data_IF_714132320536
#
_entry.id   IF_714132320536
#
_cell.length_a   1.000
_cell.length_b   1.000
_cell.length_c   1.000
_cell.angle_alpha   90.00
_cell.angle_beta   90.00
_cell.angle_gamma   90.00
#
_symmetry.space_group_name_H-M   'P 1'
#
loop_
_entity.id
_entity.type
_entity.pdbx_description
1 polymer ?
#
# COMPACT_ATOMS: atom_id res chain seq x y z
N UNK A 1 7.91 -8.24 -15.76
CA UNK A 1 7.50 -8.32 -14.14
C UNK A 1 7.84 -7.58 -12.87
N UNK A 2 7.55 -7.77 -11.65
CA UNK A 2 7.65 -6.80 -10.63
C UNK A 2 8.24 -7.77 -9.44
N UNK A 3 10.54 -6.83 -9.56
CA UNK A 3 10.75 -7.79 -8.74
C UNK A 3 10.49 -7.34 -6.90
N UNK A 4 9.75 -6.13 -6.50
CA UNK A 4 9.98 -5.50 -5.54
C UNK A 4 9.08 -4.17 -5.83
N UNK A 5 8.11 -3.85 -4.31
CA UNK A 5 7.77 -2.75 -4.44
C UNK A 5 6.96 -2.08 -2.93
N UNK A 6 7.27 -0.54 -3.00
CA UNK A 6 6.85 0.06 -1.46
C UNK A 6 5.38 0.61 -1.56
N UNK A 7 5.19 -0.09 -0.10
CA UNK A 7 3.83 1.22 0.06
C UNK A 7 3.23 2.07 1.01
N UNK A 8 2.91 3.09 0.44
CA UNK A 8 3.35 4.36 1.09
C UNK A 8 1.66 5.17 0.92
N UNK A 9 1.66 5.96 1.88
CA UNK A 9 -0.14 7.02 1.77
C UNK A 9 -1.44 6.23 2.21
N UNK A 10 -0.75 5.10 3.41
CA UNK A 10 -2.18 4.68 4.13
C UNK A 10 -2.12 5.05 5.21
N UNK A 11 -3.31 5.77 5.54
CA UNK A 11 -4.26 6.58 6.95
C UNK A 11 -3.17 5.52 8.13
N UNK A 12 -2.71 5.99 8.83
CA UNK A 12 -1.99 5.29 10.25
C UNK A 12 -2.93 5.82 11.12
N UNK A 13 -4.28 6.42 11.10
CA UNK A 13 -4.90 6.22 12.25
C UNK A 13 -5.96 5.04 11.86
N UNK A 14 -5.87 4.50 10.56
CA UNK A 14 -6.72 3.43 10.39
C UNK A 14 -5.94 2.11 9.78
N UNK A 15 -4.81 2.00 9.45
CA UNK A 15 -3.15 1.12 8.87
C UNK A 15 -2.42 0.85 9.74
N UNK A 16 -2.04 -0.03 9.94
CA UNK A 16 -1.14 -0.77 10.99
C UNK A 16 0.11 -1.81 10.41
N UNK A 17 0.76 -1.45 9.63
CA UNK A 17 1.89 0.01 9.81
C UNK A 17 0.98 0.29 8.46
N UNK A 18 1.08 1.58 8.03
CA UNK A 18 0.70 2.74 7.24
C UNK A 18 1.57 2.53 5.55
N UNK A 19 2.73 1.72 5.80
CA UNK A 19 3.48 1.71 4.49
C UNK A 19 4.36 0.89 5.06
N UNK A 20 5.06 0.28 3.92
CA UNK A 20 6.57 -0.86 3.98
C UNK A 20 7.81 0.31 4.28
N UNK A 21 8.76 -0.40 4.92
CA UNK A 21 9.91 -0.04 5.14
C UNK A 21 11.15 -0.43 4.20
N UNK A 22 10.68 0.89 3.10
CA UNK A 22 11.39 0.63 1.93
C UNK A 22 10.79 -0.25 0.20
N UNK A 23 11.88 -0.83 0.06
CA UNK A 23 11.46 -1.96 -0.75
C UNK A 23 11.45 -3.36 -0.34
N UNK A 24 9.95 -4.24 -0.85
CA UNK A 24 9.24 -5.07 -0.13
C UNK A 24 9.21 -6.31 -1.22
N UNK A 25 8.90 -7.51 -0.72
CA UNK A 25 8.27 -8.13 -1.92
C UNK A 25 7.41 -8.74 -1.60
N UNK A 26 6.85 -8.61 0.19
CA UNK A 26 5.62 -9.06 0.56
C UNK A 26 5.07 -7.69 2.02
N UNK A 27 4.10 -7.28 1.35
CA UNK A 27 3.61 -5.98 2.78
C UNK A 27 2.02 -6.75 3.58
N UNK A 28 2.08 -6.49 4.69
CA UNK A 28 0.90 -7.04 5.69
C UNK A 28 0.41 -5.75 6.29
N UNK A 29 -0.90 -5.04 6.34
CA UNK A 29 -1.55 -4.25 7.14
C UNK A 29 -2.51 -4.29 8.18
N UNK A 30 -2.92 -4.24 9.15
CA UNK A 30 -4.16 -4.35 10.03
C UNK A 30 -5.07 -2.92 9.24
N UNK A 31 -6.20 -3.01 8.79
CA UNK A 31 -7.46 -2.56 8.50
C UNK A 31 -8.00 -2.57 10.25
N UNK A 32 -8.17 -0.87 10.61
CA UNK A 32 -9.27 -1.54 12.17
C UNK A 32 -10.73 -1.37 11.25
N UNK A 33 -10.86 -0.95 10.18
CA UNK A 33 -12.58 -1.46 9.60
C UNK A 33 -13.37 -0.65 10.99
N UNK A 34 -13.17 0.54 11.22
CA UNK A 34 -13.86 0.98 12.13
C UNK A 34 -15.52 2.16 11.62
N UNK A 35 -14.94 1.93 10.27
CA UNK A 35 -16.26 2.67 9.62
C UNK A 35 -16.05 2.62 8.12
N UNK A 36 -16.97 3.74 7.06
CA UNK A 36 -17.03 3.07 5.70
C UNK A 36 -16.70 3.65 4.53
N UNK A 37 -15.29 4.53 5.04
CA UNK A 37 -14.51 5.37 4.73
C UNK A 37 -13.89 4.50 3.49
N UNK A 38 -13.68 5.21 2.33
CA UNK A 38 -12.56 4.77 1.18
C UNK A 38 -11.06 5.54 1.29
N UNK A 39 -10.20 4.44 1.22
CA UNK A 39 -8.87 5.19 1.76
C UNK A 39 -7.53 4.97 0.30
N UNK A 40 -7.49 5.62 0.23
CA UNK A 40 -6.13 5.61 -1.40
C UNK A 40 -4.84 5.17 -0.70
N UNK A 41 -4.43 4.93 -1.29
CA UNK A 41 -2.63 4.85 -0.92
C UNK A 41 -1.52 4.83 -2.12
N UNK A 42 -0.23 4.51 -2.10
CA UNK A 42 0.49 4.39 -3.53
C UNK A 42 1.55 3.13 -3.59
N UNK A 43 1.42 2.25 -4.40
CA UNK A 43 1.99 1.37 -4.67
C UNK A 43 3.34 2.01 -5.87
N UNK A 44 4.71 1.55 -5.26
CA UNK A 44 5.35 2.28 -6.23
C UNK A 44 5.87 0.75 -6.20
N UNK A 45 6.39 0.13 -7.65
CA UNK A 45 7.05 -1.02 -8.15
C UNK A 45 8.15 -0.99 -8.83
N UNK A 46 8.97 -1.92 -8.44
CA UNK A 46 10.19 -1.77 -9.20
C UNK A 46 10.64 -3.08 -10.11
N UNK A 47 10.64 -3.04 -11.38
CA UNK A 47 10.62 -4.43 -12.46
C UNK A 47 11.94 -4.73 -12.67
N UNK A 48 11.76 -6.17 -12.74
CA UNK A 48 13.13 -6.63 -12.86
C UNK A 48 13.99 -5.91 -13.83
N UNK A 49 13.44 -4.94 -14.94
CA UNK A 49 14.40 -4.60 -16.08
C UNK A 49 15.00 -3.25 -15.31
N UNK A 50 14.59 -2.91 -14.28
CA UNK A 50 14.72 -1.73 -13.43
C UNK A 50 14.09 -0.48 -13.75
N UNK A 51 12.86 -0.73 -14.67
CA UNK A 51 11.94 0.11 -14.54
C UNK A 51 11.37 0.92 -13.20
N UNK A 52 10.74 1.45 -13.01
CA UNK A 52 9.42 1.66 -11.85
C UNK A 52 8.19 1.86 -13.31
N UNK A 53 7.25 1.86 -11.48
CA UNK A 53 5.98 2.41 -12.26
C UNK A 53 4.89 2.68 -10.67
N UNK A 54 3.74 3.52 -10.68
CA UNK A 54 3.19 3.95 -9.32
C UNK A 54 1.59 3.92 -9.95
N UNK A 55 1.19 3.08 -8.89
CA UNK A 55 -0.15 3.05 -8.95
C UNK A 55 -0.84 3.52 -7.27
N UNK A 56 -2.42 4.39 -7.97
CA UNK A 56 -3.06 4.53 -6.59
C UNK A 56 -3.93 3.96 -6.36
N UNK A 57 -3.97 2.51 -6.02
CA UNK A 57 -5.12 2.02 -5.21
C UNK A 57 -6.13 2.12 -3.96
N UNK A 58 -7.41 1.74 -4.09
CA UNK A 58 -8.18 2.19 -3.01
C UNK A 58 -9.06 0.68 -2.11
N UNK A 59 -8.90 1.36 -0.67
CA UNK A 59 -9.27 0.06 -0.10
C UNK A 59 -10.56 1.06 0.51
N UNK A 60 -11.82 0.02 0.26
CA UNK A 60 -13.01 0.69 1.07
C UNK A 60 -13.30 -0.28 2.79
N UNK A 61 -13.79 0.58 3.15
CA UNK A 61 -13.71 -0.50 4.71
C UNK A 61 -15.50 -0.53 4.57
N UNK A 62 -15.38 -1.89 4.60
CA UNK A 62 -17.25 -2.28 4.92
C UNK A 62 -17.84 -2.52 5.77
N UNK A 63 -17.77 -1.84 6.96
CA UNK A 63 -18.62 -1.31 8.27
C UNK A 63 -19.61 -0.33 7.99
#
# INVERSE_FOLDING_TARGET
NVASFAISGLDPTEFTPSGSNGQVTTFTTTDKNDNSNTYSYTVTAVHEDGRTSSHDPKIENGT
#
